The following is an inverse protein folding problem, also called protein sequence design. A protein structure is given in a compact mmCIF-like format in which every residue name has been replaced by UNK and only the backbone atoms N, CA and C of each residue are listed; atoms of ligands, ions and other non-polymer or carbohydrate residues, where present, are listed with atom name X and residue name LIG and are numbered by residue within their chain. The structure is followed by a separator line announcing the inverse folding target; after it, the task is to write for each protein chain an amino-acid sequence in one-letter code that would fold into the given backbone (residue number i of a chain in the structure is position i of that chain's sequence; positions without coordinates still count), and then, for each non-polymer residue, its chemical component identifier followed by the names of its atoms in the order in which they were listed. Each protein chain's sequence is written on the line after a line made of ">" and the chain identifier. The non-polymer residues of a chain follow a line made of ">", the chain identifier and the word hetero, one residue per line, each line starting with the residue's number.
data_IF_305580983909
#
_entry.id   IF_305580983909
#
_cell.length_a   1.000
_cell.length_b   1.000
_cell.length_c   1.000
_cell.angle_alpha   90.00
_cell.angle_beta   90.00
_cell.angle_gamma   90.00
#
_symmetry.space_group_name_H-M   'P 1'
#
loop_
_entity.id
_entity.type
_entity.pdbx_description
1 polymer ?
#
# COMPACT_ATOMS: atom_id res chain seq x y z
N UNK A 1 7.17 -3.69 -56.29
CA UNK A 1 5.90 -4.09 -56.20
C UNK A 1 5.63 -3.33 -54.85
N UNK A 2 4.93 -2.31 -54.96
CA UNK A 2 4.86 -1.40 -53.62
C UNK A 2 3.47 -1.39 -53.40
N UNK A 3 2.98 -1.70 -51.61
CA UNK A 3 1.76 -1.82 -50.94
C UNK A 3 1.32 -0.58 -50.84
N UNK A 4 -0.02 -0.46 -51.19
CA UNK A 4 -0.98 0.57 -51.08
C UNK A 4 -1.54 0.57 -49.72
N UNK A 5 -0.87 1.84 -49.30
CA UNK A 5 -1.65 2.29 -48.10
C UNK A 5 -2.66 3.57 -48.40
N UNK A 6 -4.22 3.15 -48.21
CA UNK A 6 -5.45 3.85 -48.53
C UNK A 6 -5.39 5.12 -47.31
N UNK A 7 -5.18 5.98 -47.87
CA UNK A 7 -5.36 8.08 -47.16
C UNK A 7 -6.78 7.89 -47.17
N UNK A 8 -7.16 7.75 -45.58
CA UNK A 8 -9.31 8.62 -45.87
C UNK A 8 -8.91 9.75 -45.54
N UNK A 9 -9.07 10.83 -46.39
CA UNK A 9 -8.67 12.03 -45.77
C UNK A 9 -10.37 12.71 -45.27
N UNK A 10 -10.05 13.11 -44.34
CA UNK A 10 -11.71 13.93 -43.63
C UNK A 10 -11.29 15.40 -43.63
N UNK A 11 -13.14 16.02 -44.13
CA UNK A 11 -13.11 17.27 -45.04
C UNK A 11 -12.67 18.41 -43.48
N UNK A 12 -12.05 19.08 -44.37
CA UNK A 12 -11.97 21.02 -43.78
C UNK A 12 -13.02 21.46 -43.40
N UNK A 13 -12.86 22.28 -42.26
CA UNK A 13 -13.43 23.67 -41.68
C UNK A 13 -14.54 22.99 -40.33
N UNK A 14 -14.40 23.26 -39.28
CA UNK A 14 -15.46 23.87 -38.17
C UNK A 14 -14.10 24.28 -37.76
N UNK A 15 -14.70 25.61 -37.60
CA UNK A 15 -13.96 26.91 -36.61
C UNK A 15 -13.70 27.28 -34.99
N UNK A 16 -13.67 26.47 -34.51
CA UNK A 16 -13.55 26.31 -32.67
C UNK A 16 -12.68 24.70 -32.82
N UNK A 17 -10.69 25.36 -32.25
CA UNK A 17 -10.17 24.31 -32.38
C UNK A 17 -9.01 25.27 -32.00
N UNK A 18 -8.96 25.93 -30.44
CA UNK A 18 -7.83 26.52 -29.84
C UNK A 18 -6.95 25.03 -29.32
N UNK A 19 -6.15 25.06 -30.44
CA UNK A 19 -5.05 23.66 -30.22
C UNK A 19 -4.04 24.23 -29.03
N UNK A 20 -4.31 23.82 -27.68
CA UNK A 20 -3.27 23.82 -26.75
C UNK A 20 -2.50 22.23 -27.11
N UNK A 21 -1.46 22.77 -27.80
CA UNK A 21 -0.41 22.44 -27.94
C UNK A 21 0.51 21.42 -26.76
N UNK A 22 0.11 21.05 -25.94
CA UNK A 22 0.99 20.36 -24.43
C UNK A 22 1.90 19.80 -25.36
N UNK A 23 3.52 21.09 -25.51
CA UNK A 23 4.50 19.96 -26.33
C UNK A 23 5.38 19.40 -24.79
N UNK A 24 4.69 19.90 -23.04
CA UNK A 24 5.68 19.78 -21.98
C UNK A 24 4.73 19.28 -21.01
N UNK A 25 4.85 18.33 -20.80
CA UNK A 25 4.75 17.80 -20.18
C UNK A 25 5.22 18.29 -18.74
N UNK A 26 4.97 19.32 -17.57
CA UNK A 26 6.55 19.62 -16.37
C UNK A 26 6.76 18.37 -15.54
N UNK A 27 8.26 17.98 -15.67
CA UNK A 27 8.71 17.15 -15.49
C UNK A 27 8.60 16.50 -13.84
N UNK A 28 7.86 15.03 -14.35
CA UNK A 28 7.74 14.51 -13.10
C UNK A 28 8.10 14.25 -11.89
N UNK A 29 8.29 14.96 -10.89
CA UNK A 29 9.56 15.29 -10.10
C UNK A 29 9.34 13.80 -9.48
N UNK A 30 10.20 12.79 -9.80
CA UNK A 30 10.40 12.08 -8.60
C UNK A 30 10.57 11.83 -7.29
N UNK A 31 10.61 11.49 -6.14
CA UNK A 31 10.91 11.29 -5.14
C UNK A 31 11.89 10.75 -5.16
N UNK A 32 13.22 11.92 -4.33
CA UNK A 32 14.46 11.26 -4.82
C UNK A 32 14.27 10.08 -3.48
N UNK A 33 15.32 8.76 -3.37
CA UNK A 33 15.39 8.05 -2.41
C UNK A 33 15.71 8.37 -1.56
N UNK A 34 16.30 9.75 -0.82
CA UNK A 34 16.23 9.90 0.59
C UNK A 34 14.52 10.89 1.23
N UNK A 35 14.12 11.26 0.00
CA UNK A 35 12.37 11.71 0.26
C UNK A 35 11.33 10.15 0.75
N UNK A 36 11.52 9.29 -0.56
CA UNK A 36 11.03 7.90 -0.09
C UNK A 36 11.55 7.31 1.10
N UNK A 37 12.60 7.55 1.90
CA UNK A 37 12.68 6.85 2.91
C UNK A 37 12.54 7.84 4.35
N UNK A 38 12.54 9.40 4.09
CA UNK A 38 11.66 9.94 4.95
C UNK A 38 10.17 9.84 5.27
N UNK A 39 9.63 8.95 4.56
CA UNK A 39 8.01 8.89 4.42
C UNK A 39 8.10 7.49 4.52
N UNK A 40 8.82 6.74 4.52
CA UNK A 40 8.90 4.89 4.67
C UNK A 40 8.37 4.83 6.51
N UNK A 41 7.43 4.11 6.54
CA UNK A 41 6.77 3.69 7.42
C UNK A 41 7.76 2.75 8.37
N UNK A 42 8.50 2.00 7.44
CA UNK A 42 9.64 1.49 8.72
C UNK A 42 10.64 2.15 9.43
N UNK A 43 11.00 3.43 8.72
CA UNK A 43 11.87 4.13 9.13
C UNK A 43 11.24 5.60 10.46
N UNK A 44 10.42 5.64 10.38
CA UNK A 44 9.08 6.10 11.16
C UNK A 44 9.03 5.46 12.15
N UNK A 45 8.84 3.89 12.38
CA UNK A 45 8.89 3.64 14.09
C UNK A 45 9.93 4.07 15.34
N UNK A 46 8.88 4.50 16.05
CA UNK A 46 9.37 4.45 17.31
C UNK A 46 9.07 4.02 18.41
N UNK A 47 10.10 3.48 19.83
CA UNK A 47 9.38 2.96 20.90
C UNK A 47 8.12 3.26 21.55
N UNK A 48 7.78 4.53 21.07
CA UNK A 48 6.74 5.09 21.25
C UNK A 48 5.13 4.68 20.33
N UNK A 49 5.65 3.92 19.35
CA UNK A 49 4.54 3.94 18.31
C UNK A 49 3.57 2.77 19.27
N UNK A 50 2.26 2.55 18.36
CA UNK A 50 1.21 2.30 19.29
C UNK A 50 1.52 0.51 18.96
N UNK A 51 0.93 -0.44 19.10
CA UNK A 51 0.44 -1.75 18.81
C UNK A 51 0.03 -2.35 17.39
N UNK A 52 0.58 -3.06 16.93
CA UNK A 52 0.28 -2.75 15.16
C UNK A 52 -0.34 -3.96 14.98
N UNK A 53 -1.27 -4.01 13.89
CA UNK A 53 -1.93 -5.43 13.49
C UNK A 53 -1.67 -5.70 11.95
N UNK A 54 -1.07 -5.97 11.19
CA UNK A 54 -0.74 -6.10 9.95
C UNK A 54 -1.09 -7.22 9.07
N UNK A 55 -1.45 -7.17 8.09
CA UNK A 55 -1.69 -8.27 7.41
C UNK A 55 -1.69 -7.86 5.69
N UNK A 56 -1.40 -8.83 4.60
CA UNK A 56 -0.81 -8.71 3.57
C UNK A 56 -0.48 -10.71 2.61
N UNK A 57 -0.73 -10.08 1.48
CA UNK A 57 -0.66 -11.19 0.51
C UNK A 57 0.57 -11.66 -0.34
N UNK A 58 1.28 -12.52 -0.33
CA UNK A 58 2.50 -12.13 -1.00
C UNK A 58 2.45 -12.40 -2.58
N UNK A 59 1.53 -12.97 -3.36
CA UNK A 59 0.94 -12.21 -4.70
C UNK A 59 0.60 -11.35 -4.98
N UNK A 60 0.25 -9.79 -3.94
CA UNK A 60 0.40 -8.58 -4.05
C UNK A 60 1.28 -8.03 -4.79
N UNK A 61 1.35 -7.75 -6.65
CA UNK A 61 1.70 -7.15 -7.56
C UNK A 61 2.67 -5.61 -7.59
N UNK A 62 1.18 -5.32 -6.87
CA UNK A 62 1.21 -4.03 -7.16
C UNK A 62 2.01 -2.89 -5.55
N UNK A 63 2.00 -3.34 -4.27
CA UNK A 63 2.96 -3.33 -3.13
C UNK A 63 3.08 -5.08 -2.96
N UNK A 64 4.86 -5.07 -3.01
CA UNK A 64 5.23 -5.79 -2.45
C UNK A 64 5.10 -6.36 -0.68
N UNK A 65 5.30 -7.62 -0.45
CA UNK A 65 4.77 -8.22 0.93
C UNK A 65 6.35 -7.42 1.53
N UNK A 66 7.48 -7.31 1.46
CA UNK A 66 8.51 -6.77 1.44
C UNK A 66 8.87 -5.76 2.33
N UNK A 67 7.88 -5.01 2.56
CA UNK A 67 6.92 -3.92 3.05
C UNK A 67 6.33 -3.78 4.06
N UNK A 68 5.71 -4.65 4.40
CA UNK A 68 5.09 -5.55 5.68
C UNK A 68 6.56 -6.10 6.53
N UNK A 69 7.04 -6.77 6.28
CA UNK A 69 8.58 -7.59 6.75
C UNK A 69 9.26 -6.43 7.16
N UNK A 70 9.34 -5.31 6.11
CA UNK A 70 10.12 -4.34 7.26
C UNK A 70 9.50 -3.33 7.75
N UNK A 71 8.27 -3.16 8.10
CA UNK A 71 7.75 -2.43 8.92
C UNK A 71 7.72 -3.73 10.36
N UNK A 72 7.66 -4.48 10.48
CA UNK A 72 7.91 -5.26 10.97
C UNK A 72 9.03 -5.67 11.95
N UNK A 73 9.79 -5.85 11.07
CA UNK A 73 11.56 -5.88 11.92
C UNK A 73 11.41 -4.64 12.27
N UNK A 74 10.96 -3.26 11.87
CA UNK A 74 11.43 -2.02 12.95
C UNK A 74 10.83 -2.04 13.68
N UNK A 75 9.40 -2.61 14.11
CA UNK A 75 8.97 -2.76 15.22
C UNK A 75 8.92 -3.72 15.96
N UNK A 76 10.01 -4.50 16.08
CA UNK A 76 10.52 -5.61 16.66
C UNK A 76 11.48 -4.68 17.32
N UNK A 77 12.41 -4.07 16.36
CA UNK A 77 13.52 -3.78 17.23
C UNK A 77 13.51 -2.52 18.28
N UNK A 78 12.42 -2.42 17.72
CA UNK A 78 11.74 -0.90 18.91
C UNK A 78 11.18 -1.68 19.99
N UNK A 79 11.00 -3.17 20.22
CA UNK A 79 10.23 -3.89 21.25
C UNK A 79 8.27 -3.30 21.26
N UNK A 80 8.13 -2.75 19.84
CA UNK A 80 6.70 -2.39 19.81
C UNK A 80 5.75 -3.55 19.49
N UNK A 81 4.84 -3.69 20.63
CA UNK A 81 3.71 -5.28 20.15
C UNK A 81 3.31 -5.15 18.89
N UNK A 82 3.18 -6.38 18.40
CA UNK A 82 3.10 -6.41 16.92
C UNK A 82 2.40 -7.81 16.02
N UNK A 83 1.94 -7.95 15.47
CA UNK A 83 1.04 -8.94 14.71
C UNK A 83 1.01 -9.08 13.15
N UNK A 84 1.68 -9.83 12.89
CA UNK A 84 1.71 -10.11 11.48
C UNK A 84 1.50 -11.34 10.70
N UNK A 85 0.45 -11.29 9.96
CA UNK A 85 0.00 -12.01 9.09
C UNK A 85 -0.11 -12.12 7.77
N UNK A 86 0.85 -12.91 6.57
CA UNK A 86 1.30 -12.59 5.22
C UNK A 86 0.41 -14.29 4.80
N UNK A 87 -0.68 -13.84 4.01
CA UNK A 87 -1.02 -15.26 3.12
C UNK A 87 -0.49 -15.51 1.71
N UNK A 88 -0.28 -16.57 1.28
CA UNK A 88 -0.01 -16.48 -0.04
C UNK A 88 -0.59 -16.55 -0.94
N UNK A 89 -1.29 -16.54 -1.24
CA UNK A 89 -2.33 -15.96 -2.39
C UNK A 89 -3.54 -14.61 -2.33
N UNK A 90 -3.60 -13.91 -3.44
CA UNK A 90 -4.58 -12.79 -3.55
C UNK A 90 -4.03 -11.62 -4.29
N UNK A 91 -4.92 -11.25 -4.46
CA UNK A 91 -4.67 -9.94 -5.73
C UNK A 91 -4.36 -8.67 -4.48
N UNK A 92 -3.44 -7.31 -4.96
CA UNK A 92 -3.94 -6.40 -4.56
C UNK A 92 -5.39 -5.84 -4.37
N UNK A 93 -5.78 -5.25 -3.38
CA UNK A 93 -7.05 -4.42 -2.66
C UNK A 93 -8.30 -5.47 -2.31
N UNK A 94 -7.82 -6.32 -1.78
CA UNK A 94 -8.79 -7.50 -1.47
C UNK A 94 -9.80 -7.01 -0.20
N UNK A 95 -9.78 -5.79 0.00
CA UNK A 95 -10.55 -5.01 0.90
C UNK A 95 -10.57 -5.92 2.64
N UNK A 96 -12.39 -6.55 2.13
CA UNK A 96 -12.44 -7.41 3.51
C UNK A 96 -12.36 -8.62 3.01
N UNK A 97 -11.82 -9.62 2.02
CA UNK A 97 -11.32 -10.50 1.48
C UNK A 97 -12.58 -11.82 1.33
N UNK A 98 -13.34 -11.50 0.83
CA UNK A 98 -15.00 -12.28 0.63
C UNK A 98 -14.33 -13.00 -0.43
N UNK A 99 -14.11 -14.19 -0.55
CA UNK A 99 -14.27 -15.54 -1.61
C UNK A 99 -12.22 -15.44 -1.80
N UNK A 100 -11.80 -14.52 -0.55
CA UNK A 100 -10.18 -15.43 -1.21
C UNK A 100 -9.73 -15.82 0.01
N UNK A 101 -9.88 -16.88 -0.37
CA UNK A 101 -9.51 -18.33 0.44
C UNK A 101 -9.24 -17.96 1.79
N UNK A 102 -7.29 -18.58 1.80
CA UNK A 102 -7.25 -18.20 3.42
C UNK A 102 -7.20 -16.57 3.98
N UNK A 103 -7.02 -15.61 2.79
CA UNK A 103 -6.80 -14.74 3.61
C UNK A 103 -8.41 -14.13 4.09
N UNK A 104 -9.43 -14.62 3.91
CA UNK A 104 -10.34 -13.81 3.94
C UNK A 104 -10.81 -14.22 5.53
N UNK A 105 -10.07 -15.44 6.72
CA UNK A 105 -9.59 -15.46 7.80
C UNK A 105 -9.08 -14.04 8.70
N UNK A 106 -8.51 -13.45 7.83
CA UNK A 106 -7.59 -11.94 8.11
C UNK A 106 -8.30 -11.01 9.44
N UNK A 107 -9.49 -11.29 9.18
CA UNK A 107 -11.00 -10.14 10.33
C UNK A 107 -10.63 -10.98 11.37
N UNK A 108 -10.82 -12.07 11.53
CA UNK A 108 -11.02 -12.95 12.42
C UNK A 108 -9.60 -13.10 13.60
N UNK A 109 -8.52 -13.16 13.33
CA UNK A 109 -7.49 -12.59 13.44
C UNK A 109 -7.10 -11.40 14.21
N UNK A 110 -7.60 -10.51 13.39
CA UNK A 110 -8.11 -8.81 14.02
C UNK A 110 -8.43 -8.81 15.03
N UNK A 111 -10.10 -9.53 15.28
CA UNK A 111 -11.15 -9.54 16.03
C UNK A 111 -10.61 -10.19 17.26
N UNK A 112 -9.31 -10.91 16.95
CA UNK A 112 -8.96 -11.86 18.03
C UNK A 112 -7.89 -11.27 18.72
N UNK A 113 -6.69 -10.29 17.66
CA UNK A 113 -6.02 -9.69 18.41
C UNK A 113 -6.65 -8.59 19.13
N UNK A 114 -8.18 -7.23 18.60
CA UNK A 114 -8.55 -6.13 19.74
C UNK A 114 -9.14 -6.76 20.77
N UNK A 115 -9.33 -7.99 21.06
CA UNK A 115 -9.82 -8.33 21.96
C UNK A 115 -8.48 -8.75 23.33
N UNK A 116 -7.32 -9.34 22.52
CA UNK A 116 -5.95 -8.79 23.31
C UNK A 116 -5.49 -7.67 23.86
N UNK A 117 -6.14 -7.23 23.08
CA UNK A 117 -5.15 -5.95 23.06
C UNK A 117 -6.14 -5.01 24.19
N UNK A 118 -7.57 -5.14 24.02
CA UNK A 118 -8.45 -4.02 25.12
C UNK A 118 -8.72 -4.89 26.32
N UNK A 119 -8.37 -6.23 26.53
CA UNK A 119 -8.76 -6.96 27.51
C UNK A 119 -7.39 -7.25 27.89
N UNK A 120 -5.90 -6.61 27.93
CA UNK A 120 -4.54 -6.72 28.37
C UNK A 120 -4.35 -5.41 28.83
N UNK A 121 -4.98 -4.41 28.55
CA UNK A 121 -5.00 -3.06 29.48
C UNK A 121 -5.57 -2.76 31.13
N UNK A 122 -4.48 -3.42 31.60
CA UNK A 122 -4.60 -3.04 33.17
C UNK A 122 -3.61 -1.62 33.09
N UNK A 123 -4.26 -0.79 33.87
CA UNK A 123 -3.34 0.72 34.20
C UNK A 123 -2.27 0.38 34.67
N UNK A 124 -0.79 0.27 33.45
CA UNK A 124 0.61 0.63 33.90
C UNK A 124 0.34 2.03 35.07
N UNK A 125 0.16 1.95 36.11
CA UNK A 125 0.78 3.36 36.91
C UNK A 125 -0.07 4.12 37.81
N UNK A 126 -1.02 3.43 38.41
CA UNK A 126 -1.88 3.56 39.97
C UNK A 126 -0.56 3.61 41.04
N UNK A 127 -0.63 5.02 41.43
CA UNK A 127 0.70 4.51 43.12
C UNK A 127 -0.11 4.19 43.67
N UNK A 128 0.25 3.02 44.61
CA UNK A 128 0.06 2.79 45.69
C UNK A 128 -0.02 3.56 46.57
#
# INVERSE_FOLDING_TARGET
>A
SSQKTTSQSCPPNSPHSLKYEITEWPSIHHSSGRDRRSTSLDALVTPSSPPFFLWHTAEDSYVPPEHTYRLAAALAADNVPHTVHVFPHGPHSLGLAHGAGEASTWKRFAESWIVEQTGTRKPQGAPV
#
